data_IF_234017263490
#
_entry.id   IF_234017263490
#
_cell.length_a   1.000
_cell.length_b   1.000
_cell.length_c   1.000
_cell.angle_alpha   90.00
_cell.angle_beta   90.00
_cell.angle_gamma   90.00
#
_symmetry.space_group_name_H-M   'P 1'
#
loop_
_entity.id
_entity.type
_entity.pdbx_description
1 polymer ?
#
# COMPACT_ATOMS: atom_id res chain seq x y z
N UNK A 1 53.16 34.02 -45.28
CA UNK A 1 54.24 33.11 -45.31
C UNK A 1 53.43 32.16 -44.54
N UNK A 2 53.57 31.16 -44.78
CA UNK A 2 53.13 29.26 -44.38
C UNK A 2 54.05 29.05 -43.37
N UNK A 3 53.85 27.48 -43.20
CA UNK A 3 53.78 26.40 -42.16
C UNK A 3 54.94 26.81 -40.82
N UNK A 4 54.53 25.92 -39.84
CA UNK A 4 54.23 24.43 -40.17
C UNK A 4 54.06 23.93 -38.34
N UNK A 5 53.26 22.77 -38.26
CA UNK A 5 53.21 21.65 -37.55
C UNK A 5 53.80 21.49 -35.92
N UNK A 6 52.80 20.97 -35.08
CA UNK A 6 52.45 19.97 -35.04
C UNK A 6 52.75 18.88 -34.18
N UNK A 7 52.48 18.25 -32.95
CA UNK A 7 52.77 16.72 -32.62
C UNK A 7 54.12 15.97 -31.35
N UNK A 8 53.79 16.21 -29.77
CA UNK A 8 54.38 15.11 -29.29
C UNK A 8 53.45 14.51 -28.21
N UNK A 9 52.53 13.55 -28.30
CA UNK A 9 52.23 13.11 -27.03
C UNK A 9 53.22 11.80 -26.14
N UNK A 10 52.84 11.77 -24.80
CA UNK A 10 53.40 10.74 -24.80
C UNK A 10 54.53 10.62 -23.87
N UNK A 11 54.40 9.71 -23.10
CA UNK A 11 55.93 9.12 -22.17
C UNK A 11 55.65 9.66 -20.85
N UNK A 12 55.09 9.68 -19.35
CA UNK A 12 54.65 8.60 -18.59
C UNK A 12 56.18 7.68 -18.08
N UNK A 13 56.38 7.43 -16.72
CA UNK A 13 57.60 6.63 -16.43
C UNK A 13 58.48 6.89 -15.56
N UNK A 14 58.87 7.20 -14.30
CA UNK A 14 59.91 7.37 -13.45
C UNK A 14 59.22 7.61 -11.71
N UNK A 15 58.20 7.27 -10.96
CA UNK A 15 58.51 7.62 -9.62
C UNK A 15 57.51 6.87 -9.02
N UNK A 16 57.77 5.79 -8.34
CA UNK A 16 57.06 4.89 -6.81
C UNK A 16 56.70 3.10 -8.00
N UNK A 17 58.46 2.71 -7.69
CA UNK A 17 58.44 1.04 -7.76
C UNK A 17 59.45 0.57 -7.20
N UNK A 18 59.84 1.38 -5.99
CA UNK A 18 60.52 0.40 -4.83
C UNK A 18 60.22 0.40 -3.54
N UNK A 19 59.25 -0.63 -3.19
CA UNK A 19 60.01 -1.22 -1.55
C UNK A 19 59.53 -2.03 -1.56
N UNK A 20 60.49 -3.42 -1.40
CA UNK A 20 60.18 -4.43 -0.42
C UNK A 20 59.16 -6.03 -0.95
N UNK A 21 58.98 -6.79 -2.08
CA UNK A 21 58.75 -7.98 -1.75
C UNK A 21 60.17 -8.16 -0.66
N UNK A 22 59.99 -8.96 0.04
CA UNK A 22 60.63 -10.45 0.81
C UNK A 22 60.28 -11.52 1.79
N UNK A 23 59.11 -11.75 1.48
CA UNK A 23 59.39 -13.20 1.89
C UNK A 23 59.60 -13.89 3.18
N UNK A 24 58.43 -15.09 3.81
CA UNK A 24 59.17 -15.60 5.45
C UNK A 24 57.62 -16.56 5.16
N UNK A 25 58.10 -17.95 5.33
CA UNK A 25 57.24 -19.02 5.96
C UNK A 25 56.56 -19.45 7.16
N UNK A 26 55.77 -19.96 6.55
CA UNK A 26 54.92 -21.19 7.28
C UNK A 26 54.87 -21.44 8.99
N UNK A 27 53.89 -21.60 9.67
CA UNK A 27 53.51 -23.06 10.17
C UNK A 27 52.26 -23.25 10.87
N UNK A 28 51.21 -24.31 10.85
CA UNK A 28 50.30 -24.59 11.70
C UNK A 28 50.08 -24.26 13.23
N UNK A 29 48.67 -23.82 13.59
CA UNK A 29 48.28 -25.03 14.81
C UNK A 29 47.35 -23.94 15.62
N UNK A 30 46.09 -25.04 15.99
CA UNK A 30 44.82 -25.24 17.13
C UNK A 30 44.06 -24.35 17.56
N UNK A 31 43.21 -24.77 16.99
CA UNK A 31 41.82 -24.76 17.92
C UNK A 31 42.31 -23.98 19.64
N UNK A 32 40.85 -23.21 19.89
CA UNK A 32 41.02 -22.66 21.09
C UNK A 32 39.46 -22.29 21.20
N UNK A 33 38.49 -22.87 21.80
CA UNK A 33 36.23 -22.42 22.24
C UNK A 33 36.70 -21.41 22.99
N UNK A 34 36.38 -20.44 23.29
CA UNK A 34 35.46 -20.26 24.75
C UNK A 34 34.60 -18.60 24.51
N UNK A 35 33.69 -18.64 24.37
CA UNK A 35 32.69 -18.03 25.53
C UNK A 35 32.96 -16.45 25.81
N UNK A 36 31.75 -16.03 25.13
CA UNK A 36 30.48 -15.97 25.92
C UNK A 36 30.53 -14.31 26.17
N UNK A 37 30.37 -13.13 26.07
CA UNK A 37 29.35 -11.86 27.08
C UNK A 37 28.35 -11.65 26.14
N UNK A 38 27.05 -11.83 26.24
CA UNK A 38 26.09 -11.21 26.58
C UNK A 38 26.57 -9.58 27.19
N UNK A 39 25.03 -8.78 26.88
CA UNK A 39 24.36 -7.80 27.36
C UNK A 39 23.56 -7.26 26.29
N UNK A 40 22.21 -7.12 26.89
CA UNK A 40 20.79 -7.06 26.77
C UNK A 40 19.94 -6.49 25.62
N UNK A 41 18.76 -6.92 25.69
CA UNK A 41 17.50 -6.26 25.65
C UNK A 41 16.51 -5.85 24.07
N UNK A 42 15.76 -6.74 23.54
CA UNK A 42 14.44 -6.67 24.12
C UNK A 42 14.16 -5.62 22.52
N UNK A 43 13.25 -6.03 21.74
CA UNK A 43 12.24 -6.06 20.96
C UNK A 43 11.60 -7.18 20.48
N UNK A 44 10.95 -7.91 20.94
CA UNK A 44 10.59 -9.05 20.99
C UNK A 44 9.71 -9.05 19.45
N UNK A 45 10.40 -10.01 18.67
CA UNK A 45 9.58 -10.27 17.34
C UNK A 45 8.28 -11.15 17.88
N UNK A 46 7.24 -10.79 18.08
CA UNK A 46 5.62 -11.26 18.45
C UNK A 46 5.25 -12.05 17.00
N UNK A 47 5.93 -13.18 17.13
CA UNK A 47 4.92 -14.28 15.79
C UNK A 47 3.37 -14.16 16.07
N UNK A 48 3.09 -13.18 14.68
CA UNK A 48 1.65 -13.07 14.41
C UNK A 48 1.32 -14.24 13.41
N UNK A 49 1.14 -15.31 14.67
CA UNK A 49 -0.18 -15.97 14.48
C UNK A 49 -1.18 -15.40 14.11
N UNK A 50 -1.95 -15.20 13.00
CA UNK A 50 -3.40 -14.67 13.01
C UNK A 50 -3.96 -15.31 13.71
N UNK A 51 -4.78 -14.77 14.64
CA UNK A 51 -5.62 -15.31 15.54
C UNK A 51 -6.88 -14.96 14.24
N UNK A 52 -7.85 -16.03 14.05
CA UNK A 52 -8.82 -16.13 13.23
C UNK A 52 -9.72 -15.36 14.35
N UNK A 53 -9.71 -13.94 13.77
CA UNK A 53 -10.83 -13.22 15.02
C UNK A 53 -12.26 -13.93 14.92
N UNK A 54 -12.77 -14.79 15.23
CA UNK A 54 -14.20 -14.96 15.40
C UNK A 54 -14.67 -14.23 15.72
N UNK A 55 -15.58 -13.01 15.68
CA UNK A 55 -16.50 -12.27 16.36
C UNK A 55 -17.09 -13.35 17.32
N UNK A 56 -17.08 -13.25 18.36
CA UNK A 56 -17.99 -13.48 19.26
C UNK A 56 -18.96 -12.93 19.48
N UNK A 57 -20.12 -13.11 19.21
CA UNK A 57 -21.64 -13.02 18.95
C UNK A 57 -22.17 -13.88 20.75
N UNK A 58 -23.43 -12.79 21.11
CA UNK A 58 -23.55 -13.51 22.66
C UNK A 58 -24.38 -14.46 22.10
N UNK A 59 -24.00 -15.71 22.66
CA UNK A 59 -24.74 -16.51 22.94
C UNK A 59 -26.02 -17.24 21.73
N UNK A 60 -25.18 -18.02 20.86
CA UNK A 60 -25.84 -19.30 20.49
C UNK A 60 -26.62 -20.13 20.93
N UNK A 61 -27.69 -20.34 20.65
CA UNK A 61 -28.96 -21.60 21.18
C UNK A 61 -28.02 -22.77 21.02
N UNK A 62 -27.93 -23.63 21.43
CA UNK A 62 -27.31 -25.25 20.73
C UNK A 62 -28.55 -25.62 20.20
N UNK A 63 -28.79 -25.40 18.56
CA UNK A 63 -29.28 -26.07 17.41
C UNK A 63 -28.37 -26.61 16.53
N UNK A 64 -28.46 -27.87 16.60
CA UNK A 64 -27.90 -29.14 15.22
C UNK A 64 -27.11 -28.06 14.72
N UNK A 65 -25.60 -28.92 14.59
CA UNK A 65 -24.44 -28.65 13.41
C UNK A 65 -25.26 -29.17 12.12
N UNK A 66 -26.07 -28.77 11.33
CA UNK A 66 -26.74 -29.26 10.19
C UNK A 66 -25.10 -28.77 9.57
N UNK A 67 -24.64 -29.71 8.62
CA UNK A 67 -23.22 -29.28 7.70
C UNK A 67 -23.64 -29.07 6.55
N UNK A 68 -23.87 -28.19 6.14
CA UNK A 68 -24.25 -27.52 4.53
C UNK A 68 -23.75 -27.98 3.69
N UNK A 69 -24.66 -28.75 2.96
CA UNK A 69 -24.14 -29.59 1.67
C UNK A 69 -22.67 -28.60 0.65
N UNK A 70 -21.83 -29.23 0.37
CA UNK A 70 -20.82 -28.33 -0.53
C UNK A 70 -21.86 -28.09 -2.24
N UNK A 71 -22.32 -26.59 -1.38
CA UNK A 71 -22.02 -25.46 -2.59
C UNK A 71 -23.63 -25.97 -3.38
N UNK A 72 -24.93 -25.42 -3.18
CA UNK A 72 -26.22 -25.72 -3.73
C UNK A 72 -26.22 -24.53 -4.51
N UNK A 73 -27.31 -24.77 -5.68
CA UNK A 73 -27.65 -23.95 -6.47
C UNK A 73 -28.31 -22.82 -5.67
N UNK A 74 -28.07 -21.28 -6.37
CA UNK A 74 -29.30 -20.51 -5.17
C UNK A 74 -30.55 -20.30 -5.17
N UNK A 75 -31.04 -20.76 -6.66
CA UNK A 75 -32.52 -21.95 -6.66
C UNK A 75 -33.03 -22.24 -5.35
N UNK A 76 -31.91 -22.81 -4.85
CA UNK A 76 -32.62 -23.90 -4.04
C UNK A 76 -32.58 -23.49 -2.25
N UNK A 77 -31.93 -22.15 -1.97
CA UNK A 77 -31.24 -21.58 -1.54
C UNK A 77 -32.75 -21.13 -0.12
N UNK A 78 -33.46 -20.72 -0.77
CA UNK A 78 -34.67 -20.66 -0.07
C UNK A 78 -35.61 -21.60 0.96
N UNK A 79 -35.09 -22.91 0.22
CA UNK A 79 -35.83 -23.90 1.46
C UNK A 79 -34.78 -24.34 2.38
N UNK A 80 -33.51 -23.41 3.08
CA UNK A 80 -32.88 -23.64 4.08
C UNK A 80 -33.55 -22.71 5.02
N UNK A 81 -34.18 -21.72 4.76
CA UNK A 81 -34.52 -20.59 5.48
C UNK A 81 -36.12 -21.13 6.60
N UNK A 82 -35.95 -21.06 7.62
CA UNK A 82 -37.14 -21.14 8.41
C UNK A 82 -38.02 -19.78 8.63
N UNK A 83 -38.72 -19.78 8.14
CA UNK A 83 -39.92 -18.30 8.19
C UNK A 83 -40.03 -17.96 9.89
N UNK A 84 -40.58 -18.98 10.21
CA UNK A 84 -40.72 -19.20 12.11
C UNK A 84 -39.59 -18.48 12.83
N UNK A 85 -38.18 -19.27 12.49
CA UNK A 85 -37.14 -18.72 13.10
C UNK A 85 -36.82 -17.03 12.46
N UNK A 86 -36.89 -16.76 11.36
CA UNK A 86 -36.87 -15.49 11.14
C UNK A 86 -37.68 -14.54 12.09
N UNK A 87 -39.01 -14.86 11.82
CA UNK A 87 -40.04 -13.80 12.50
C UNK A 87 -39.55 -14.05 14.06
N UNK A 88 -38.91 -14.88 14.64
CA UNK A 88 -38.73 -14.94 16.07
C UNK A 88 -37.69 -14.13 16.53
N UNK A 89 -37.01 -13.54 15.27
CA UNK A 89 -35.30 -12.98 15.60
C UNK A 89 -35.31 -11.98 16.14
N UNK A 90 -34.81 -11.40 17.00
CA UNK A 90 -34.76 -9.98 17.43
C UNK A 90 -34.01 -9.14 16.60
N UNK A 91 -34.86 -8.28 16.48
CA UNK A 91 -34.59 -6.82 15.15
C UNK A 91 -33.48 -6.43 15.44
N UNK A 92 -32.19 -7.00 15.17
CA UNK A 92 -30.79 -6.20 15.33
C UNK A 92 -30.83 -4.90 15.54
N UNK A 93 -31.83 -4.04 14.36
CA UNK A 93 -31.33 -2.82 13.71
C UNK A 93 -32.89 -2.09 14.42
N UNK A 94 -32.63 -1.32 14.91
CA UNK A 94 -33.81 -0.03 15.13
C UNK A 94 -34.53 0.45 13.80
N UNK A 95 -36.06 0.46 13.61
CA UNK A 95 -36.18 -0.03 12.00
C UNK A 95 -36.34 1.21 11.39
N UNK A 96 -35.62 2.40 11.77
CA UNK A 96 -34.87 3.15 10.76
C UNK A 96 -33.38 3.30 11.02
N UNK A 97 -32.52 2.07 11.28
CA UNK A 97 -31.40 2.61 11.53
C UNK A 97 -30.30 1.60 10.37
N UNK A 98 -30.07 2.44 9.06
CA UNK A 98 -29.27 1.71 8.02
C UNK A 98 -27.84 1.26 9.16
N UNK A 99 -27.78 0.90 10.18
CA UNK A 99 -26.73 0.56 10.89
C UNK A 99 -26.55 -1.03 11.13
N UNK A 100 -25.70 -0.84 9.69
CA UNK A 100 -25.11 -2.49 9.61
C UNK A 100 -24.46 -3.41 10.60
N UNK A 101 -24.71 -4.14 11.00
CA UNK A 101 -24.00 -4.96 12.03
C UNK A 101 -22.95 -6.07 11.70
N UNK A 102 -22.97 -6.21 10.62
CA UNK A 102 -21.61 -6.60 9.91
C UNK A 102 -20.56 -5.71 8.67
N UNK A 103 -19.76 -5.17 9.20
CA UNK A 103 -18.85 -4.31 8.87
C UNK A 103 -18.13 -4.64 7.36
N UNK A 104 -18.40 -5.85 7.33
CA UNK A 104 -17.40 -6.52 5.46
C UNK A 104 -18.64 -6.96 4.58
N UNK A 105 -20.08 -6.81 5.09
CA UNK A 105 -20.82 -6.98 3.81
C UNK A 105 -21.46 -5.86 3.05
N UNK A 106 -21.24 -6.47 1.51
CA UNK A 106 -21.53 -5.28 0.99
C UNK A 106 -23.05 -5.17 0.40
N UNK A 107 -23.17 -3.76 0.25
CA UNK A 107 -24.93 -3.36 0.16
C UNK A 107 -25.23 -2.58 -1.47
N UNK A 108 -26.07 -3.59 -1.85
CA UNK A 108 -26.56 -2.91 -3.07
C UNK A 108 -27.68 -1.95 -2.87
N UNK A 109 -27.28 -0.94 -3.52
CA UNK A 109 -28.63 0.09 -3.58
C UNK A 109 -28.93 1.07 -2.24
N UNK A 110 -27.68 0.68 -1.20
CA UNK A 110 -27.83 1.57 0.26
C UNK A 110 -28.88 0.34 0.52
N UNK A 111 -29.32 -0.63 0.40
CA UNK A 111 -30.37 -0.92 1.51
C UNK A 111 -30.77 -2.81 1.28
N UNK A 112 -30.20 -3.67 0.62
CA UNK A 112 -29.93 -4.88 0.62
C UNK A 112 -28.65 -5.54 0.26
N UNK A 113 -28.09 -6.55 0.96
CA UNK A 113 -26.62 -7.09 1.36
C UNK A 113 -26.54 -8.04 0.45
N UNK A 114 -25.34 -8.25 0.03
CA UNK A 114 -24.88 -8.93 -0.69
C UNK A 114 -24.33 -10.44 -0.17
N UNK A 115 -24.76 -11.35 -0.26
CA UNK A 115 -24.64 -12.97 0.43
C UNK A 115 -23.32 -13.57 -0.97
N UNK A 116 -22.93 -14.53 -0.66
CA UNK A 116 -22.61 -15.74 -1.02
C UNK A 116 -23.71 -16.75 -1.04
N UNK A 117 -23.82 -18.00 -1.93
CA UNK A 117 -24.22 -19.23 -1.35
C UNK A 117 -23.66 -20.19 -0.29
N UNK A 118 -22.26 -19.67 -0.48
CA UNK A 118 -21.48 -20.57 1.23
C UNK A 118 -21.76 -19.65 2.32
N UNK A 119 -22.69 -18.98 2.44
CA UNK A 119 -23.02 -17.97 3.65
C UNK A 119 -23.73 -18.47 4.47
N UNK A 120 -23.55 -18.45 5.91
CA UNK A 120 -24.50 -19.32 6.74
C UNK A 120 -25.45 -18.88 7.39
N UNK A 121 -26.78 -20.00 7.01
CA UNK A 121 -27.99 -19.53 6.93
C UNK A 121 -28.56 -18.53 8.12
N UNK A 122 -28.56 -18.98 9.57
CA UNK A 122 -28.22 -18.29 10.33
C UNK A 122 -28.01 -16.23 10.25
N UNK A 123 -27.05 -16.39 9.68
CA UNK A 123 -26.52 -14.56 9.31
C UNK A 123 -27.41 -14.51 7.75
N UNK A 124 -27.77 -14.94 7.30
CA UNK A 124 -29.22 -14.60 5.99
C UNK A 124 -30.21 -13.97 6.91
N UNK A 125 -31.00 -15.39 7.55
CA UNK A 125 -31.87 -14.87 8.44
C UNK A 125 -31.91 -13.73 9.40
N UNK A 126 -31.15 -13.62 9.93
CA UNK A 126 -30.79 -12.69 10.96
C UNK A 126 -31.54 -11.01 9.58
N UNK A 127 -30.21 -11.24 8.71
CA UNK A 127 -30.15 -10.39 7.64
C UNK A 127 -31.70 -10.05 6.68
N UNK A 128 -32.00 -11.00 6.53
CA UNK A 128 -33.64 -10.90 6.02
C UNK A 128 -34.54 -10.38 7.07
N UNK A 129 -34.76 -10.91 8.91
CA UNK A 129 -35.31 -10.16 9.80
C UNK A 129 -35.16 -8.45 9.69
N UNK A 130 -33.59 -8.17 9.53
CA UNK A 130 -33.35 -7.07 9.85
C UNK A 130 -33.26 -5.82 8.37
N UNK A 131 -33.33 -6.22 7.19
CA UNK A 131 -33.71 -5.64 6.12
C UNK A 131 -34.75 -6.26 5.31
N UNK A 132 -35.17 -7.13 5.83
CA UNK A 132 -36.60 -7.41 4.14
C UNK A 132 -36.26 -8.34 3.53
N UNK A 133 -34.91 -7.94 2.89
CA UNK A 133 -34.64 -8.98 1.27
C UNK A 133 -33.10 -8.81 1.32
N UNK A 134 -32.49 -9.94 0.78
CA UNK A 134 -31.16 -10.43 0.67
C UNK A 134 -30.72 -10.43 -1.01
N UNK A 135 -29.75 -10.32 -1.17
CA UNK A 135 -29.29 -10.74 -2.53
C UNK A 135 -28.44 -12.02 -1.92
N UNK A 136 -28.83 -13.67 -2.96
CA UNK A 136 -27.85 -14.74 -2.84
C UNK A 136 -27.17 -14.41 -4.48
N UNK A 137 -25.91 -14.49 -4.33
CA UNK A 137 -24.94 -14.44 -5.33
C UNK A 137 -24.03 -15.85 -5.32
N UNK A 138 -24.38 -16.47 -6.87
CA UNK A 138 -22.96 -17.66 -6.82
C UNK A 138 -22.17 -17.29 -8.10
N UNK A 139 -21.44 -16.69 -7.18
CA UNK A 139 -19.48 -16.39 -8.25
C UNK A 139 -19.62 -17.34 -9.22
N UNK A 140 -19.45 -18.73 -9.13
CA UNK A 140 -19.30 -19.77 -9.93
C UNK A 140 -20.05 -20.15 -11.12
N UNK A 141 -21.84 -19.93 -10.93
CA UNK A 141 -22.28 -20.13 -12.18
C UNK A 141 -22.80 -19.16 -12.92
N UNK A 142 -21.97 -17.58 -11.73
CA UNK A 142 -22.20 -16.54 -12.25
C UNK A 142 -24.11 -15.77 -11.91
N UNK A 143 -24.73 -16.71 -11.26
CA UNK A 143 -25.95 -16.53 -11.31
C UNK A 143 -26.48 -15.85 -9.56
N UNK A 144 -27.78 -15.42 -9.56
CA UNK A 144 -27.86 -14.74 -8.31
C UNK A 144 -29.64 -14.51 -8.32
N UNK A 145 -30.13 -14.79 -7.06
CA UNK A 145 -31.34 -14.86 -6.83
C UNK A 145 -31.54 -13.39 -5.61
N UNK A 146 -32.80 -12.75 -5.44
CA UNK A 146 -33.21 -12.15 -4.15
C UNK A 146 -34.15 -12.73 -3.73
N UNK A 147 -34.00 -12.77 -2.09
CA UNK A 147 -35.01 -13.50 -1.33
C UNK A 147 -35.35 -12.55 -0.47
N UNK A 148 -36.58 -12.26 -0.34
CA UNK A 148 -37.50 -11.17 0.09
C UNK A 148 -38.21 -11.53 1.35
N UNK A 149 -38.40 -11.46 2.61
CA UNK A 149 -38.98 -11.74 3.38
C UNK A 149 -40.50 -10.83 3.60
N UNK A 150 -41.85 -11.46 3.74
CA UNK A 150 -43.00 -11.06 3.98
C UNK A 150 -43.29 -10.95 5.55
N UNK A 151 -43.27 -9.67 6.48
CA UNK A 151 -43.20 -9.99 7.41
C UNK A 151 -45.12 -9.63 7.95
N UNK A 152 -45.90 -9.46 6.92
CA UNK A 152 -47.50 -9.56 7.27
C UNK A 152 -47.71 -10.68 6.83
N UNK A 153 -47.59 -11.49 5.83
CA UNK A 153 -47.20 -13.14 4.94
C UNK A 153 -47.05 -13.72 5.77
N UNK A 154 -45.56 -13.36 6.60
CA UNK A 154 -45.12 -14.51 7.08
C UNK A 154 -43.85 -15.33 5.82
N UNK A 155 -43.98 -14.99 4.89
CA UNK A 155 -43.48 -15.61 3.86
C UNK A 155 -42.52 -15.33 3.19
N UNK A 156 -41.73 -16.34 2.43
CA UNK A 156 -40.30 -16.13 1.81
C UNK A 156 -40.89 -15.90 0.06
N UNK A 157 -40.68 -15.11 -0.05
CA UNK A 157 -40.23 -14.96 -1.90
C UNK A 157 -39.07 -14.95 -2.18
N UNK A 158 -38.86 -15.62 -3.81
CA UNK A 158 -37.14 -15.70 -4.48
C UNK A 158 -37.85 -15.04 -5.62
N UNK A 159 -36.91 -14.16 -6.13
CA UNK A 159 -36.84 -13.65 -7.41
C UNK A 159 -35.54 -13.89 -7.87
N UNK A 160 -35.73 -13.96 -9.52
CA UNK A 160 -34.69 -14.10 -10.14
C UNK A 160 -33.83 -12.32 -10.30
N UNK A 161 -32.52 -12.34 -10.21
CA UNK A 161 -31.94 -11.01 -10.45
C UNK A 161 -32.00 -10.75 -12.37
N UNK A 162 -33.12 -9.72 -12.84
CA UNK A 162 -33.10 -9.81 -13.95
C UNK A 162 -32.19 -8.64 -14.63
N UNK A 163 -31.48 -7.52 -13.85
CA UNK A 163 -30.62 -6.32 -13.52
C UNK A 163 -29.56 -6.33 -13.24
N UNK A 164 -28.68 -5.30 -13.56
CA UNK A 164 -27.22 -5.55 -12.55
C UNK A 164 -26.43 -6.28 -12.20
N UNK A 165 -26.64 -7.85 -12.57
CA UNK A 165 -25.94 -9.04 -11.88
C UNK A 165 -24.34 -8.55 -11.73
N UNK A 166 -23.95 -8.41 -13.25
CA UNK A 166 -22.16 -8.19 -13.41
C UNK A 166 -21.68 -7.12 -11.94
N UNK A 167 -22.37 -6.28 -12.30
CA UNK A 167 -22.31 -4.89 -11.11
C UNK A 167 -22.67 -5.49 -9.50
N UNK A 168 -23.28 -6.07 -9.00
CA UNK A 168 -23.11 -7.01 -7.76
C UNK A 168 -22.28 -8.05 -7.77
N UNK A 169 -21.94 -8.60 -8.68
CA UNK A 169 -20.60 -9.86 -8.62
C UNK A 169 -19.59 -8.66 -8.22
N UNK A 170 -19.15 -7.74 -9.49
CA UNK A 170 -17.75 -6.49 -8.58
C UNK A 170 -18.11 -5.71 -7.04
N UNK A 171 -19.41 -5.35 -6.78
CA UNK A 171 -19.32 -5.14 -5.81
C UNK A 171 -19.22 -6.13 -4.50
N UNK A 172 -19.45 -7.53 -4.77
CA UNK A 172 -19.40 -8.62 -3.94
C UNK A 172 -17.74 -9.40 -3.77
N UNK A 173 -17.18 -8.92 -5.02
CA UNK A 173 -15.71 -9.29 -5.02
C UNK A 173 -14.84 -8.43 -4.82
N UNK A 174 -15.19 -7.11 -4.17
CA UNK A 174 -14.11 -5.64 -3.41
C UNK A 174 -13.43 -6.36 -2.62
N UNK A 175 -12.92 -5.84 -2.34
CA UNK A 175 -12.15 -6.03 -0.40
C UNK A 175 -13.20 -6.22 0.44
N UNK A 176 -12.77 -6.69 1.46
CA UNK A 176 -13.56 -6.08 2.68
C UNK A 176 -13.67 -4.99 3.20
N UNK A 177 -12.28 -4.56 3.26
CA UNK A 177 -11.75 -2.95 3.56
C UNK A 177 -12.17 -2.06 3.18
N UNK A 178 -12.35 -2.15 1.68
CA UNK A 178 -13.23 -1.27 0.75
C UNK A 178 -14.76 -1.03 1.44
N UNK A 179 -15.81 -2.33 1.93
CA UNK A 179 -16.86 -2.03 1.79
C UNK A 179 -17.23 -1.47 3.45
N UNK A 180 -15.94 -1.58 4.78
CA UNK A 180 -15.73 -1.17 5.79
C UNK A 180 -15.68 -0.06 5.88
N UNK A 181 -14.79 0.59 4.89
CA UNK A 181 -14.29 1.76 5.12
C UNK A 181 -15.14 3.07 4.37
N UNK A 182 -16.07 2.24 3.34
CA UNK A 182 -17.55 3.00 2.94
C UNK A 182 -18.09 3.34 3.80
N UNK A 183 -18.87 2.36 4.37
CA UNK A 183 -19.36 2.64 5.90
C UNK A 183 -19.31 3.36 6.64
N UNK A 184 -17.87 3.11 7.63
CA UNK A 184 -17.42 3.76 8.04
C UNK A 184 -17.37 5.69 7.94
N UNK A 185 -17.34 5.85 6.48
CA UNK A 185 -17.16 7.53 5.90
C UNK A 185 -18.77 8.01 5.79
N UNK A 186 -19.54 7.24 5.53
CA UNK A 186 -20.82 7.34 5.14
C UNK A 186 -21.95 7.50 6.75
N UNK A 187 -21.43 6.87 7.82
CA UNK A 187 -22.26 6.55 8.91
C UNK A 187 -21.22 7.16 9.87
N UNK A 188 -21.49 9.06 10.17
CA UNK A 188 -20.98 9.87 11.02
C UNK A 188 -20.87 9.82 12.06
N UNK A 189 -21.60 8.99 13.00
CA UNK A 189 -21.66 8.85 14.10
C UNK A 189 -20.78 6.88 14.52
N UNK A 190 -20.04 7.16 15.28
CA UNK A 190 -19.30 5.93 15.78
C UNK A 190 -20.79 5.90 16.55
N UNK A 191 -21.55 4.65 16.40
CA UNK A 191 -22.00 4.19 17.38
C UNK A 191 -21.42 3.65 18.49
N UNK A 192 -21.83 3.47 20.06
CA UNK A 192 -20.80 2.50 20.90
C UNK A 192 -20.88 1.29 20.11
N UNK A 193 -22.02 0.80 19.74
CA UNK A 193 -21.94 -0.77 19.33
C UNK A 193 -21.35 -0.78 17.32
N UNK A 194 -21.02 -0.02 17.00
CA UNK A 194 -20.08 -0.14 15.46
C UNK A 194 -19.42 -1.08 15.98
N UNK A 195 -19.02 -1.86 15.26
CA UNK A 195 -18.28 -3.73 15.67
C UNK A 195 -16.92 -3.36 15.62
N UNK A 196 -16.40 -2.71 14.60
CA UNK A 196 -14.76 -2.21 14.14
C UNK A 196 -14.49 -1.04 14.31
N UNK A 197 -13.76 -1.09 15.05
CA UNK A 197 -12.76 0.43 15.62
C UNK A 197 -11.48 0.28 14.09
N UNK A 198 -11.72 1.31 13.71
CA UNK A 198 -10.96 1.84 12.63
C UNK A 198 -9.59 2.39 13.34
N UNK A 199 -8.37 1.57 12.45
CA UNK A 199 -6.77 1.24 12.77
C UNK A 199 -6.49 3.65 12.69
N UNK A 200 -5.29 3.23 13.31
CA UNK A 200 -4.65 4.33 12.69
C UNK A 200 -4.46 4.35 11.75
N UNK A 201 -4.19 5.53 10.99
CA UNK A 201 -3.55 6.04 9.62
C UNK A 201 -2.65 5.47 9.43
N UNK A 202 -2.20 4.83 7.93
CA UNK A 202 -0.50 4.76 8.14
C UNK A 202 -0.37 5.70 6.91
N UNK A 203 0.95 5.65 6.67
CA UNK A 203 1.25 7.08 5.20
C UNK A 203 1.38 6.24 4.14
N UNK A 204 0.83 6.93 3.59
CA UNK A 204 0.34 6.69 1.71
C UNK A 204 1.78 7.58 0.88
N UNK A 205 2.26 8.60 1.38
CA UNK A 205 3.32 9.14 0.66
C UNK A 205 4.57 8.58 0.04
N UNK A 206 4.33 7.15 0.40
CA UNK A 206 5.94 6.36 0.11
C UNK A 206 5.59 5.11 -0.91
N UNK A 207 3.83 5.41 -1.20
CA UNK A 207 3.87 4.18 -2.36
C UNK A 207 3.66 5.02 -3.92
N UNK A 208 3.35 3.88 -4.57
CA UNK A 208 3.65 3.96 -5.69
C UNK A 208 2.24 5.08 -5.92
N UNK A 209 2.54 6.01 -7.44
CA UNK A 209 1.36 6.88 -7.64
C UNK A 209 0.76 7.53 -8.99
N UNK A 210 -0.03 7.40 -9.85
CA UNK A 210 -0.49 7.42 -10.69
C UNK A 210 -1.20 9.08 -10.81
N UNK A 211 -1.09 9.90 -11.48
CA UNK A 211 -1.73 10.91 -11.49
C UNK A 211 -1.65 11.58 -10.00
N UNK A 212 -0.93 10.94 -9.08
CA UNK A 212 -1.03 11.86 -7.81
C UNK A 212 -2.19 11.07 -6.61
N UNK A 213 -2.84 9.58 -7.77
CA UNK A 213 -3.52 8.48 -6.87
C UNK A 213 -2.92 7.23 -6.41
N UNK A 214 -3.05 7.42 -5.17
CA UNK A 214 -2.22 6.39 -4.53
C UNK A 214 -2.63 4.89 -5.32
N UNK A 215 -1.30 4.20 -5.38
CA UNK A 215 -1.96 2.54 -5.97
C UNK A 215 -1.72 1.53 -4.88
N UNK A 216 -2.71 0.97 -4.24
CA UNK A 216 -2.20 0.45 -2.88
C UNK A 216 -2.70 -0.99 -3.41
N UNK A 217 -0.99 -2.01 -3.37
CA UNK A 217 -0.85 -3.14 -3.31
C UNK A 217 -1.28 -4.23 -2.54
N UNK A 218 -1.32 -5.27 -2.58
CA UNK A 218 -0.84 -6.39 -1.21
C UNK A 218 0.57 -6.08 -0.53
N UNK A 219 0.04 -6.25 0.77
CA UNK A 219 0.95 -5.90 1.81
C UNK A 219 1.09 -4.20 1.91
N UNK A 220 0.35 -3.20 1.25
CA UNK A 220 0.34 -1.82 1.87
C UNK A 220 -1.43 -1.54 1.60
N UNK A 221 -2.25 -2.44 1.11
CA UNK A 221 -3.75 -2.56 1.07
C UNK A 221 -4.23 -2.76 2.29
N UNK A 222 -4.05 -2.06 3.44
CA UNK A 222 -4.52 -2.38 4.77
C UNK A 222 -5.65 -1.00 4.79
N UNK A 223 -6.43 -1.40 5.77
CA UNK A 223 -7.65 -0.30 5.77
C UNK A 223 -7.02 0.83 6.35
N UNK A 224 -6.00 0.71 7.48
CA UNK A 224 -5.39 2.03 7.28
C UNK A 224 -4.54 2.90 6.20
N UNK A 225 -3.78 2.22 5.79
CA UNK A 225 -3.53 2.89 4.08
C UNK A 225 -5.15 3.88 3.45
N UNK A 226 -6.12 2.68 3.49
CA UNK A 226 -7.34 3.40 2.60
C UNK A 226 -7.74 4.26 3.31
N UNK A 227 -7.72 4.45 4.33
CA UNK A 227 -8.49 5.64 5.58
C UNK A 227 -7.62 6.61 4.91
N UNK A 228 -6.83 6.73 5.01
CA UNK A 228 -5.20 7.70 4.83
C UNK A 228 -5.48 8.47 3.20
N UNK A 229 -5.40 7.68 2.79
CA UNK A 229 -5.93 7.32 1.08
C UNK A 229 -7.27 8.47 0.64
N UNK A 230 -8.22 8.49 1.58
CA UNK A 230 -9.48 8.85 1.18
C UNK A 230 -9.45 9.87 2.09
N UNK A 231 -9.01 10.52 2.57
CA UNK A 231 -8.38 11.60 3.80
C UNK A 231 -7.61 12.86 3.39
N UNK A 232 -7.07 12.23 2.16
CA UNK A 232 -5.99 13.23 1.51
C UNK A 232 -5.94 13.17 0.16
N UNK A 233 -4.69 14.07 -0.24
CA UNK A 233 -4.89 14.00 -1.84
C UNK A 233 -6.23 14.79 -2.56
N UNK A 234 -6.40 13.85 -3.58
CA UNK A 234 -7.44 13.51 -4.30
C UNK A 234 -8.48 12.71 -3.68
N UNK A 235 -8.86 12.35 -2.81
CA UNK A 235 -9.20 11.43 -1.79
C UNK A 235 -9.96 9.78 -2.73
N UNK A 236 -9.19 9.37 -2.98
CA UNK A 236 -9.51 8.06 -4.08
C UNK A 236 -8.12 7.19 -4.35
N UNK A 237 -8.21 6.25 -4.17
CA UNK A 237 -7.04 5.48 -4.69
C UNK A 237 -7.32 4.10 -5.44
N UNK A 238 -6.26 3.82 -6.68
CA UNK A 238 -6.22 2.29 -6.88
C UNK A 238 -5.87 1.09 -6.14
N UNK A 239 -6.84 0.42 -6.68
CA UNK A 239 -6.80 -0.63 -5.36
C UNK A 239 -6.44 -2.34 -6.64
N UNK A 240 -5.22 -2.72 -6.49
CA UNK A 240 -4.66 -3.69 -7.12
C UNK A 240 -4.61 -5.07 -6.13
N UNK A 241 -4.98 -6.30 -6.78
CA UNK A 241 -4.93 -7.63 -6.14
C UNK A 241 -5.14 -8.40 -7.44
N UNK A 242 -4.10 -9.37 -7.07
CA UNK A 242 -4.01 -10.60 -7.94
C UNK A 242 -5.24 -11.22 -8.41
N UNK A 243 -5.40 -11.58 -9.17
CA UNK A 243 -6.88 -12.67 -10.03
C UNK A 243 -8.19 -11.29 -10.20
N UNK A 244 -7.84 -10.20 -9.97
CA UNK A 244 -8.75 -9.27 -9.81
C UNK A 244 -8.36 -8.17 -11.02
N UNK A 245 -9.61 -7.73 -11.33
CA UNK A 245 -9.22 -6.16 -11.65
C UNK A 245 -8.93 -5.30 -11.00
N UNK A 246 -8.16 -3.84 -11.17
CA UNK A 246 -7.95 -3.01 -11.16
C UNK A 246 -9.13 -2.02 -10.99
N UNK A 247 -9.29 -1.32 -9.85
CA UNK A 247 -10.03 -0.70 -9.21
C UNK A 247 -9.93 0.28 -9.12
N UNK A 248 -10.52 1.58 -9.68
CA UNK A 248 -10.10 3.00 -8.72
C UNK A 248 -11.67 3.16 -7.35
N UNK A 249 -11.43 3.08 -6.37
CA UNK A 249 -11.90 3.43 -5.30
C UNK A 249 -12.35 4.80 -5.05
N UNK A 250 -13.89 5.68 -4.85
CA UNK A 250 -14.07 6.50 -4.46
C UNK A 250 -15.47 6.31 -3.48
N UNK A 251 -15.05 6.30 -2.17
CA UNK A 251 -16.18 6.25 -1.14
C UNK A 251 -16.85 7.53 -0.70
N UNK A 252 -16.75 8.35 -1.54
CA UNK A 252 -17.43 9.60 -1.81
C UNK A 252 -18.75 9.16 -1.76
N UNK A 253 -19.11 8.18 -2.61
CA UNK A 253 -20.02 8.22 -3.60
C UNK A 253 -21.17 7.96 -3.14
N UNK A 254 -22.18 8.29 -3.18
CA UNK A 254 -23.83 8.10 -2.89
C UNK A 254 -24.63 6.65 -2.90
N UNK A 255 -23.95 6.04 -4.02
CA UNK A 255 -24.36 4.63 -4.07
C UNK A 255 -23.19 3.67 -3.77
N UNK A 256 -23.19 2.37 -3.03
CA UNK A 256 -22.00 1.58 -2.95
C UNK A 256 -21.49 1.52 -4.19
N UNK A 257 -22.63 1.07 -5.27
CA UNK A 257 -22.25 0.29 -6.74
C UNK A 257 -21.34 1.20 -7.53
N UNK A 258 -21.42 2.63 -7.18
CA UNK A 258 -20.38 3.59 -7.75
C UNK A 258 -19.03 4.23 -7.24
N UNK A 259 -19.01 3.26 -5.63
CA UNK A 259 -17.67 3.52 -5.08
C UNK A 259 -16.57 2.60 -5.72
N UNK A 260 -16.47 1.90 -7.10
CA UNK A 260 -15.29 1.42 -7.61
C UNK A 260 -15.72 1.35 -8.85
N UNK A 261 -14.89 1.47 -9.69
CA UNK A 261 -14.83 2.06 -11.26
C UNK A 261 -13.66 0.91 -11.37
N UNK A 262 -13.89 0.29 -12.47
CA UNK A 262 -12.96 -0.41 -13.18
C UNK A 262 -12.28 -0.05 -14.23
N UNK A 263 -10.71 -0.02 -13.83
CA UNK A 263 -9.95 0.85 -14.23
C UNK A 263 -10.08 0.83 -16.40
N UNK A 264 -9.77 1.14 -16.90
CA UNK A 264 -9.94 1.66 -18.91
C UNK A 264 -8.36 0.55 -18.77
N UNK A 265 -8.42 0.30 -20.32
CA UNK A 265 -6.93 -0.21 -20.51
C UNK A 265 -5.73 0.80 -20.14
N UNK A 266 -5.84 2.31 -20.47
CA UNK A 266 -4.98 3.11 -20.85
C UNK A 266 -4.95 3.34 -18.83
N UNK A 267 -5.51 3.35 -18.32
CA UNK A 267 -5.60 3.87 -16.75
C UNK A 267 -4.32 2.58 -15.94
N UNK A 268 -5.09 1.06 -16.84
CA UNK A 268 -4.13 -0.21 -16.03
C UNK A 268 -2.63 -0.12 -16.77
N UNK A 269 -2.47 0.67 -18.11
CA UNK A 269 -1.07 0.77 -18.73
C UNK A 269 -0.36 1.12 -17.78
N UNK A 270 -1.23 2.74 -17.63
CA UNK A 270 -0.23 3.78 -16.44
C UNK A 270 0.01 3.23 -14.61
N UNK A 271 -0.97 2.37 -14.38
CA UNK A 271 -0.75 1.68 -13.24
C UNK A 271 0.34 0.82 -13.26
N UNK A 272 0.92 -0.37 -14.61
CA UNK A 272 2.08 -1.29 -15.11
C UNK A 272 2.78 -0.42 -15.20
N UNK A 273 2.73 1.04 -15.69
CA UNK A 273 4.48 1.44 -15.82
C UNK A 273 4.47 1.94 -14.47
N UNK A 274 4.05 2.82 -13.76
CA UNK A 274 4.40 3.57 -12.43
C UNK A 274 4.77 2.21 -11.54
N UNK A 275 4.17 0.90 -11.60
CA UNK A 275 4.64 -0.19 -11.08
C UNK A 275 6.06 -0.50 -11.06
N UNK A 276 6.56 -1.00 -12.36
CA UNK A 276 7.29 -1.92 -13.12
C UNK A 276 8.21 -0.60 -12.52
N UNK A 277 8.31 0.91 -13.04
CA UNK A 277 9.27 1.72 -12.34
C UNK A 277 9.68 1.91 -11.28
N UNK A 278 8.70 1.68 -10.74
CA UNK A 278 8.71 1.92 -9.08
C UNK A 278 9.57 0.97 -8.49
N UNK A 279 9.21 -0.36 -9.16
CA UNK A 279 10.52 -1.59 -8.14
C UNK A 279 11.48 -1.56 -9.15
N UNK A 280 11.81 -0.82 -10.44
CA UNK A 280 13.13 -0.66 -11.11
C UNK A 280 14.00 -0.18 -10.06
N UNK A 281 13.23 1.15 -9.77
CA UNK A 281 14.12 2.11 -9.17
C UNK A 281 14.14 1.71 -7.86
N UNK A 282 13.48 0.81 -6.99
CA UNK A 282 13.71 0.78 -5.73
C UNK A 282 14.92 -0.45 -5.45
N UNK A 283 14.89 -1.30 -6.55
CA UNK A 283 15.77 -2.19 -6.56
C UNK A 283 17.01 -1.25 -7.07
N UNK A 284 17.20 -0.57 -7.67
CA UNK A 284 18.47 0.47 -8.01
C UNK A 284 18.90 1.52 -6.86
N UNK A 285 17.81 2.21 -6.51
CA UNK A 285 18.14 3.19 -5.32
C UNK A 285 18.12 3.24 -3.91
N UNK A 286 16.68 1.96 -3.80
CA UNK A 286 16.19 1.64 -2.28
C UNK A 286 15.09 2.37 -2.78
N UNK A 287 14.35 2.44 -1.62
CA UNK A 287 12.54 2.57 -1.66
C UNK A 287 12.40 3.80 -1.06
N UNK A 288 13.41 4.54 -0.29
CA UNK A 288 13.51 5.74 0.24
C UNK A 288 13.48 6.58 -1.45
N UNK A 289 14.17 6.29 -2.50
CA UNK A 289 14.74 7.36 -3.18
C UNK A 289 13.45 7.05 -4.31
N UNK A 290 13.01 5.37 -4.75
CA UNK A 290 12.01 5.60 -5.72
C UNK A 290 10.59 5.77 -5.00
N UNK A 291 10.48 5.74 -4.05
CA UNK A 291 9.34 6.51 -3.36
C UNK A 291 8.99 7.96 -4.10
N UNK A 292 10.63 9.13 -3.87
CA UNK A 292 10.27 9.97 -4.22
C UNK A 292 10.31 10.45 -5.58
N UNK A 293 10.90 9.14 -6.40
CA UNK A 293 10.47 9.57 -8.21
C UNK A 293 9.18 9.18 -8.05
N UNK A 294 8.53 8.14 -7.73
CA UNK A 294 7.02 7.13 -7.97
C UNK A 294 6.11 7.34 -7.52
N UNK A 295 6.33 8.23 -6.01
CA UNK A 295 5.31 8.18 -5.14
C UNK A 295 4.47 9.46 -5.07
N UNK A 296 3.75 9.85 -3.58
CA UNK A 296 3.32 11.07 -3.92
C UNK A 296 4.05 12.43 -4.21
N UNK A 297 3.66 13.34 -5.36
CA UNK A 297 4.31 14.12 -5.50
C UNK A 297 4.91 15.22 -4.21
N UNK A 298 6.16 15.46 -4.55
CA UNK A 298 6.72 16.42 -3.21
C UNK A 298 6.24 18.10 -4.05
N UNK A 299 5.89 19.27 -2.91
CA UNK A 299 6.16 20.45 -3.47
C UNK A 299 6.78 21.06 -2.85
N UNK A 300 7.58 22.14 -3.44
CA UNK A 300 8.46 22.94 -2.72
C UNK A 300 8.10 23.58 -2.19
N UNK A 301 8.72 23.30 -0.81
CA UNK A 301 8.39 24.61 0.60
C UNK A 301 8.99 25.84 0.36
N UNK A 302 8.26 26.89 1.08
CA UNK A 302 8.49 28.54 0.95
C UNK A 302 9.90 28.13 2.38
N UNK A 303 9.35 28.03 3.55
CA UNK A 303 10.41 27.76 4.00
C UNK A 303 11.93 27.22 4.20
N UNK A 304 11.99 26.75 3.25
CA UNK A 304 13.32 25.97 2.53
C UNK A 304 13.53 26.54 1.15
N UNK A 305 12.69 27.60 0.51
CA UNK A 305 13.07 28.42 -0.95
C UNK A 305 14.89 29.39 -0.47
N UNK A 306 15.09 30.10 0.77
CA UNK A 306 16.58 30.66 0.59
C UNK A 306 17.38 29.32 0.26
N UNK A 307 17.06 28.54 1.29
CA UNK A 307 18.17 27.60 1.82
C UNK A 307 18.93 26.56 0.66
N UNK A 308 17.54 26.07 -0.13
CA UNK A 308 17.44 25.21 -1.11
C UNK A 308 18.88 25.54 -2.48
N UNK A 309 18.96 27.19 -2.32
CA UNK A 309 19.57 27.51 -3.35
C UNK A 309 21.54 28.27 -3.48
N UNK A 310 20.96 28.09 -1.38
CA UNK A 310 22.67 28.14 -0.82
C UNK A 310 23.37 27.05 -1.77
N UNK A 311 24.70 27.85 -1.51
CA UNK A 311 25.17 27.45 -2.23
C UNK A 311 25.99 26.16 -1.03
N UNK A 312 26.18 24.67 -1.13
CA UNK A 312 26.49 24.10 0.00
C UNK A 312 27.59 23.56 -0.47
N UNK A 313 28.78 23.17 0.78
CA UNK A 313 30.31 22.76 0.48
C UNK A 313 30.05 21.38 0.32
N UNK A 314 31.27 20.66 -0.25
CA UNK A 314 31.28 19.24 -0.55
C UNK A 314 31.31 18.84 0.97
N UNK A 315 31.29 19.49 2.18
CA UNK A 315 31.86 18.72 3.42
C UNK A 315 30.47 18.99 3.88
N UNK A 316 29.09 19.58 4.04
CA UNK A 316 28.17 19.80 4.40
C UNK A 316 26.94 18.82 3.75
N UNK A 317 27.40 18.15 2.62
CA UNK A 317 26.44 17.55 1.83
C UNK A 317 25.63 16.56 2.42
N UNK A 318 24.56 16.76 2.52
CA UNK A 318 23.18 15.27 3.15
C UNK A 318 24.19 14.02 2.56
N UNK A 319 24.46 12.60 3.50
CA UNK A 319 25.11 11.98 2.78
C UNK A 319 23.71 10.58 3.00
N UNK A 320 23.37 9.83 2.11
CA UNK A 320 22.27 8.41 2.84
C UNK A 320 22.96 7.00 1.60
N UNK A 321 22.42 6.54 2.61
CA UNK A 321 22.25 4.71 2.07
C UNK A 321 21.19 4.58 1.07
N UNK A 322 20.81 3.71 0.16
CA UNK A 322 19.48 3.15 0.13
C UNK A 322 18.91 2.65 1.01
N UNK A 323 19.18 2.70 2.46
CA UNK A 323 17.98 2.01 3.53
C UNK A 323 17.60 3.31 4.02
N UNK A 324 18.05 4.46 3.70
CA UNK A 324 16.97 5.86 5.03
C UNK A 324 15.95 6.02 4.11
N UNK A 325 14.76 6.10 4.50
CA UNK A 325 13.38 6.55 4.49
C UNK A 325 13.22 7.79 3.76
N UNK A 326 12.29 7.62 2.91
CA UNK A 326 11.48 9.04 2.41
C UNK A 326 11.83 10.29 3.02
N UNK A 327 11.54 10.70 4.14
CA UNK A 327 11.36 11.99 4.84
C UNK A 327 12.53 12.76 4.92
N UNK A 328 13.54 11.76 5.20
CA UNK A 328 15.01 12.36 5.79
C UNK A 328 15.20 12.93 4.41
N UNK A 329 14.87 12.22 3.11
CA UNK A 329 16.00 12.85 2.14
C UNK A 329 14.69 13.69 1.40
N UNK A 330 13.45 14.11 1.15
CA UNK A 330 12.71 15.03 1.24
C UNK A 330 13.26 15.94 2.18
N UNK A 331 13.38 16.00 3.66
CA UNK A 331 14.05 17.13 3.95
C UNK A 331 15.44 17.88 3.32
N UNK A 332 16.07 16.68 2.76
CA UNK A 332 17.71 16.60 2.68
C UNK A 332 17.38 17.93 0.93
N UNK A 333 16.51 17.17 0.26
CA UNK A 333 15.89 18.10 -0.92
C UNK A 333 15.18 19.71 -0.97
N UNK A 334 14.91 19.55 0.25
CA UNK A 334 14.01 20.93 0.29
C UNK A 334 14.83 21.60 0.83
N UNK A 335 15.38 21.30 1.96
CA UNK A 335 16.63 22.37 2.93
C UNK A 335 18.42 22.94 1.74
N UNK A 336 18.74 21.35 0.89
CA UNK A 336 19.59 21.65 0.32
C UNK A 336 19.32 21.74 -1.16
N UNK A 337 18.22 20.96 -1.73
CA UNK A 337 18.44 21.21 -3.24
C UNK A 337 18.77 19.73 -3.65
N UNK A 338 19.76 19.04 -2.92
CA UNK A 338 20.83 17.91 -3.28
C UNK A 338 21.16 17.35 -2.13
N UNK A 339 21.38 15.92 -2.42
CA UNK A 339 22.00 14.94 -1.53
C UNK A 339 22.62 14.03 -2.06
N UNK A 340 23.81 12.90 -1.66
CA UNK A 340 24.74 12.32 -2.15
C UNK A 340 23.95 10.71 -1.78
N UNK A 341 24.03 10.29 -2.37
CA UNK A 341 23.28 8.67 -2.23
C UNK A 341 24.56 7.38 -2.73
N UNK A 342 24.84 6.36 -1.84
CA UNK A 342 25.79 5.76 -1.52
C UNK A 342 24.52 4.36 -2.10
N UNK A 343 24.98 3.55 -3.18
CA UNK A 343 24.36 2.23 -3.22
C UNK A 343 25.51 1.27 -2.95
N UNK A 344 25.19 0.20 -2.71
CA UNK A 344 26.55 -0.81 -2.76
C UNK A 344 26.08 -1.48 -4.17
N UNK A 345 27.43 -1.96 -4.67
CA UNK A 345 27.41 -2.92 -6.18
C UNK A 345 28.06 -1.85 -7.18
N UNK A 346 28.05 -2.45 -8.37
CA UNK A 346 28.93 -2.17 -9.69
C UNK A 346 28.46 -0.09 -9.96
N UNK A 347 26.95 0.51 -9.23
CA UNK A 347 26.93 1.73 -9.66
C UNK A 347 27.58 2.88 -9.26
N UNK A 348 28.23 2.69 -8.19
CA UNK A 348 28.76 3.71 -7.40
C UNK A 348 27.85 4.84 -6.78
N UNK A 349 28.18 5.51 -6.45
CA UNK A 349 27.91 6.98 -5.53
C UNK A 349 26.90 7.87 -6.47
N UNK A 350 25.46 8.34 -6.55
CA UNK A 350 25.45 9.13 -6.95
C UNK A 350 24.95 10.88 -6.57
N UNK A 351 24.49 11.29 -7.14
CA UNK A 351 24.20 12.83 -6.84
C UNK A 351 22.59 12.89 -7.23
N UNK A 352 21.61 13.58 -5.82
CA UNK A 352 20.79 13.28 -6.65
C UNK A 352 20.00 15.03 -6.12
N UNK A 353 19.34 15.81 -7.25
CA UNK A 353 19.31 17.01 -7.12
C UNK A 353 17.80 17.82 -7.39
N UNK A 354 17.64 18.62 -6.77
CA UNK A 354 16.14 19.27 -7.65
C UNK A 354 16.63 20.36 -8.50
N UNK A 355 16.13 20.06 -9.76
CA UNK A 355 16.23 20.70 -10.86
C UNK A 355 15.36 22.51 -10.90
N UNK A 356 14.58 22.53 -10.55
CA UNK A 356 13.35 23.54 -10.52
C UNK A 356 13.58 24.07 -8.81
N UNK A 357 14.69 24.40 -8.48
CA UNK A 357 15.28 24.72 -7.14
C UNK A 357 14.34 26.33 -6.73
N UNK A 358 14.34 27.08 -8.19
CA UNK A 358 13.85 28.61 -7.76
C UNK A 358 12.68 28.93 -8.03
N UNK A 359 11.83 27.38 -8.94
CA UNK A 359 10.05 28.03 -8.66
C UNK A 359 9.36 28.07 -7.93
N UNK A 360 8.16 28.51 -7.66
CA UNK A 360 7.36 29.30 -6.63
C UNK A 360 6.93 27.59 -6.11
N UNK A 361 6.67 28.23 -4.54
CA UNK A 361 6.17 27.51 -3.09
C UNK A 361 4.87 26.59 -4.20
N UNK A 362 4.71 25.35 -3.42
CA UNK A 362 3.59 24.47 -4.19
C UNK A 362 4.00 24.09 -5.34
N UNK A 363 5.16 24.32 -6.54
CA UNK A 363 5.05 23.79 -7.48
C UNK A 363 5.98 22.36 -6.96
N UNK A 364 5.72 21.44 -8.09
CA UNK A 364 6.10 20.02 -7.90
C UNK A 364 7.72 19.70 -8.64
N UNK A 365 8.06 19.48 -7.32
CA UNK A 365 9.57 18.78 -7.11
C UNK A 365 10.55 18.35 -8.79
N UNK A 366 10.65 18.84 -9.26
CA UNK A 366 11.87 17.86 -10.58
C UNK A 366 13.15 17.50 -10.19
N UNK A 367 13.18 15.72 -9.94
CA UNK A 367 14.27 15.58 -9.74
C UNK A 367 15.09 15.15 -10.61
N UNK A 368 16.65 14.74 -10.05
CA UNK A 368 17.75 14.56 -11.14
C UNK A 368 18.48 13.65 -10.47
N UNK A 369 18.67 12.40 -11.07
CA UNK A 369 19.46 11.30 -10.51
C UNK A 369 21.03 11.31 -11.70
N UNK A 370 22.04 11.82 -11.12
CA UNK A 370 23.27 11.39 -12.02
C UNK A 370 24.49 10.78 -11.21
N UNK A 371 24.94 9.65 -12.15
CA UNK A 371 26.12 8.66 -10.93
C UNK A 371 27.55 9.62 -10.94
N UNK A 372 27.86 10.14 -9.71
CA UNK A 372 28.94 10.84 -9.65
C UNK A 372 29.83 10.74 -10.63
N UNK A 373 30.67 11.96 -11.05
CA UNK A 373 31.85 11.76 -12.05
C UNK A 373 33.30 11.83 -11.33
N UNK A 374 34.11 10.93 -12.25
CA UNK A 374 35.26 10.71 -11.53
C UNK A 374 35.92 11.43 -10.84
N UNK A 375 35.96 12.93 -11.46
CA UNK A 375 36.61 13.77 -10.50
C UNK A 375 35.89 13.82 -9.01
N UNK A 376 34.63 14.04 -9.03
CA UNK A 376 33.72 14.33 -7.45
C UNK A 376 33.53 13.13 -6.90
N UNK A 377 33.96 11.80 -7.44
CA UNK A 377 34.73 10.69 -6.48
C UNK A 377 35.87 10.76 -5.69
N UNK A 378 37.07 11.17 -6.43
CA UNK A 378 38.28 11.41 -6.20
C UNK A 378 38.22 12.12 -5.30
N UNK A 379 37.41 13.35 -5.19
CA UNK A 379 37.18 14.64 -4.71
C UNK A 379 37.05 14.13 -2.76
N UNK A 380 35.87 13.07 -2.95
CA UNK A 380 35.15 12.32 -2.22
C UNK A 380 36.14 11.90 -1.49
N UNK A 381 36.38 10.58 -2.25
CA UNK A 381 37.73 9.71 -1.52
C UNK A 381 39.02 10.46 -0.98
N UNK A 382 39.17 11.64 -1.55
CA UNK A 382 40.03 12.08 -0.57
C UNK A 382 40.08 13.00 0.74
N UNK A 383 38.93 13.53 0.14
CA UNK A 383 38.50 14.21 1.32
C UNK A 383 37.64 13.32 2.68
N UNK A 384 37.48 11.95 2.29
CA UNK A 384 37.02 11.04 3.58
C UNK A 384 38.58 10.22 4.12
N UNK A 385 39.92 10.56 3.34
CA UNK A 385 40.89 10.74 3.56
C UNK A 385 41.12 10.80 4.43
N UNK A 386 41.13 12.46 4.44
CA UNK A 386 41.56 13.42 5.46
C UNK A 386 40.87 13.51 6.66
N UNK A 387 39.91 12.85 6.65
CA UNK A 387 38.86 12.84 7.90
C UNK A 387 37.75 14.13 7.69
N UNK A 388 37.78 14.88 6.66
CA UNK A 388 36.96 15.85 6.78
C UNK A 388 35.52 15.67 6.46
N UNK A 389 35.50 14.52 5.70
CA UNK A 389 33.93 13.59 6.09
C UNK A 389 33.89 12.28 5.95
N UNK A 390 33.07 11.66 6.16
CA UNK A 390 32.11 10.36 6.75
C UNK A 390 31.16 10.03 5.27
N UNK A 391 32.08 9.07 4.57
CA UNK A 391 31.06 8.36 3.53
C UNK A 391 30.68 7.21 4.24
N UNK A 392 29.40 6.95 3.92
CA UNK A 392 28.55 5.81 4.72
C UNK A 392 29.20 4.45 3.97
N UNK A 393 29.15 3.27 5.09
CA UNK A 393 29.23 2.20 4.24
C UNK A 393 28.68 1.14 3.50
N UNK A 394 28.92 1.01 2.53
CA UNK A 394 27.71 0.20 1.50
C UNK A 394 28.00 -1.08 1.66
#
# INVERSE_FOLDING_TARGET
MRTSSLLRSSVIAAAVAVLCALRGRAVNGYRGQTSSSNWPGEASSSNWQGEPSSSNWPGTPPGRSEIVPDSLPPQDYIYFHDVNRIASLPVSLKKNSIKHPNPDVPFYNNREPLFGIDTNVPIIEQALRDYGSVYILDPTSKTGRQIIYNHEARSLEQQPILENLDQMFDLYKLDRNINILYKHMRYKDPLPSWPQKMPLTEPIEHLPHVEGVPILQEGSDSLGHMLTATKTGRKVFWHRRQYHPDVLVDVRQSRPELMAKKATDEEKQAIDDVLEAYNKEEERYGQGTASILRGSPIRLSEEDAANRVKFTSLYEYPRFTKYVGRNRMVSALQSHGHYRLYVSGRHGPYKVKVMNSRDPHGTRMKIQIEPLSSGEKLQESAASKLGLIRLPRA
#
